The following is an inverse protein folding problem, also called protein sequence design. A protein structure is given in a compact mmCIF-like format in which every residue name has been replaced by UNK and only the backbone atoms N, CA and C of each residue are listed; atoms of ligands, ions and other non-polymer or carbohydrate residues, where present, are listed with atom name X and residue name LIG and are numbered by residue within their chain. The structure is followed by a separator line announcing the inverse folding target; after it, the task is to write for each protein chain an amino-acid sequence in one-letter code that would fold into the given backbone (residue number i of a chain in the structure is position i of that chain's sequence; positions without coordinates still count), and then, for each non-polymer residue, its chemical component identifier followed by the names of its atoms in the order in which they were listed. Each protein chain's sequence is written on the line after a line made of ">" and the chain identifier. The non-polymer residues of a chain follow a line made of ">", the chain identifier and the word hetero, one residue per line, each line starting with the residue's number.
data_IF_227408251513
#
_entry.id   IF_227408251513
#
_cell.length_a   1.000
_cell.length_b   1.000
_cell.length_c   1.000
_cell.angle_alpha   90.00
_cell.angle_beta   90.00
_cell.angle_gamma   90.00
#
_symmetry.space_group_name_H-M   'P 1'
#
loop_
_entity.id
_entity.type
_entity.pdbx_description
1 polymer ?
#
# COMPACT_ATOMS: atom_id res chain seq x y z
N UNK A 1 -12.61 34.24 4.68
CA UNK A 1 -10.91 33.50 4.47
C UNK A 1 -11.41 31.83 4.12
N UNK A 2 -11.45 31.92 2.98
CA UNK A 2 -11.59 30.16 1.58
C UNK A 2 -9.63 29.43 2.19
N UNK A 3 -10.41 28.78 3.38
CA UNK A 3 -8.69 27.51 3.21
C UNK A 3 -9.10 27.49 1.89
N UNK A 4 -8.20 27.12 1.00
CA UNK A 4 -8.39 26.16 -0.16
C UNK A 4 -7.49 24.82 0.21
N UNK A 5 -8.59 24.04 -0.03
CA UNK A 5 -8.57 22.73 0.06
C UNK A 5 -7.81 22.43 -1.41
N UNK A 6 -6.48 22.29 -1.13
CA UNK A 6 -5.85 21.20 -2.40
C UNK A 6 -6.33 19.90 -2.04
N UNK A 7 -6.71 19.85 -2.89
CA UNK A 7 -7.83 18.39 -3.40
C UNK A 7 -6.62 17.46 -3.57
N UNK A 8 -6.52 16.97 -2.60
CA UNK A 8 -5.50 15.37 -2.80
C UNK A 8 -6.34 14.18 -3.29
N UNK A 9 -5.92 14.15 -4.33
CA UNK A 9 -6.77 13.09 -5.48
C UNK A 9 -7.33 12.15 -4.89
N UNK A 10 -8.21 11.67 -4.71
CA UNK A 10 -8.36 10.55 -4.55
C UNK A 10 -7.99 9.51 -5.74
N UNK A 11 -7.13 8.48 -5.74
CA UNK A 11 -6.60 7.74 -6.46
C UNK A 11 -7.44 7.04 -7.33
N UNK A 12 -7.22 5.47 -7.53
CA UNK A 12 -8.13 4.65 -8.35
C UNK A 12 -9.02 4.18 -7.24
N UNK A 13 -10.54 4.00 -7.71
CA UNK A 13 -11.46 3.40 -6.24
C UNK A 13 -10.90 2.40 -6.01
N UNK A 14 -10.67 2.08 -4.82
CA UNK A 14 -9.80 1.08 -4.15
C UNK A 14 -11.13 -0.35 -3.65
N UNK A 15 -12.32 0.29 -3.88
CA UNK A 15 -13.39 -0.45 -2.51
C UNK A 15 -13.45 -1.95 -3.54
N UNK A 16 -14.59 -2.62 -2.80
CA UNK A 16 -15.01 -3.62 -3.10
C UNK A 16 -13.41 -4.88 -3.55
N UNK A 17 -12.72 -4.85 -2.68
CA UNK A 17 -11.77 -5.75 -2.66
C UNK A 17 -10.78 -5.37 -4.11
N UNK A 18 -10.91 -4.39 -4.45
CA UNK A 18 -9.94 -3.77 -5.28
C UNK A 18 -8.37 -3.54 -4.90
N UNK A 19 -8.65 -3.35 -3.21
CA UNK A 19 -7.42 -2.87 -2.58
C UNK A 19 -6.49 -4.26 -2.91
N UNK A 20 -6.75 -5.34 -2.54
CA UNK A 20 -6.12 -6.96 -2.29
C UNK A 20 -6.07 -7.09 -3.76
N UNK A 21 -6.72 -7.06 -4.92
CA UNK A 21 -6.41 -7.14 -6.13
C UNK A 21 -5.01 -6.64 -6.37
N UNK A 22 -5.43 -5.16 -6.35
CA UNK A 22 -3.74 -4.38 -6.93
C UNK A 22 -2.82 -4.44 -5.97
N UNK A 23 -2.80 -4.75 -4.49
CA UNK A 23 -1.55 -5.08 -3.47
C UNK A 23 -1.90 -6.48 -2.99
N UNK A 24 -1.36 -7.20 -3.51
CA UNK A 24 -1.69 -8.66 -2.79
C UNK A 24 -0.72 -8.73 -1.45
N UNK A 25 0.43 -8.16 -1.48
CA UNK A 25 0.69 -8.07 -0.57
C UNK A 25 1.01 -6.66 0.18
N UNK A 26 0.63 -6.43 1.59
CA UNK A 26 0.59 -5.30 2.18
C UNK A 26 1.83 -4.74 2.13
N UNK A 27 2.99 -5.25 2.09
CA UNK A 27 4.25 -4.50 2.08
C UNK A 27 4.13 -3.47 1.01
N UNK A 28 3.85 -4.25 -0.46
CA UNK A 28 3.46 -3.15 -1.41
C UNK A 28 2.93 -2.36 -1.82
N UNK A 29 1.57 -2.24 -0.67
CA UNK A 29 0.56 -1.39 -0.93
C UNK A 29 1.05 0.20 0.41
N UNK A 30 1.99 -0.72 1.00
CA UNK A 30 2.79 0.55 2.22
C UNK A 30 3.55 1.36 1.59
N UNK A 31 4.60 0.35 0.32
CA UNK A 31 5.17 1.73 -0.12
C UNK A 31 4.54 2.22 -1.03
N UNK A 32 3.11 1.95 -1.59
CA UNK A 32 2.73 2.90 -2.06
C UNK A 32 2.22 3.74 -2.00
N UNK A 33 1.45 3.75 -0.36
CA UNK A 33 0.87 4.68 0.27
C UNK A 33 2.17 5.70 0.78
N UNK A 34 3.58 5.57 1.19
CA UNK A 34 4.61 6.14 1.51
C UNK A 34 4.97 6.95 0.58
N UNK A 35 4.75 6.87 -1.12
CA UNK A 35 5.49 7.49 -2.11
C UNK A 35 4.53 7.95 -2.97
N UNK A 36 2.93 7.22 -3.26
CA UNK A 36 1.80 7.79 -3.83
C UNK A 36 2.49 7.88 -5.38
N UNK A 37 1.78 8.66 -6.50
CA UNK A 37 2.03 8.16 -7.51
C UNK A 37 2.74 8.82 -8.39
N UNK A 38 3.69 9.40 -7.63
CA UNK A 38 4.79 10.26 -8.11
C UNK A 38 6.48 9.26 -7.61
N UNK A 39 6.65 8.78 -6.88
CA UNK A 39 7.46 7.53 -6.19
C UNK A 39 7.02 6.41 -5.87
N UNK A 40 5.93 5.94 -6.36
CA UNK A 40 4.59 4.80 -6.12
C UNK A 40 5.56 3.66 -7.35
N UNK A 41 5.23 4.33 -8.78
CA UNK A 41 5.28 3.63 -9.96
C UNK A 41 6.57 2.87 -9.99
N UNK A 42 6.23 1.92 -11.12
CA UNK A 42 7.27 1.50 -11.81
C UNK A 42 8.04 2.66 -12.73
N UNK A 43 9.17 2.51 -13.24
CA UNK A 43 9.62 3.48 -14.46
C UNK A 43 8.66 3.59 -15.33
N UNK A 44 7.95 3.23 -16.02
CA UNK A 44 6.34 2.20 -17.03
C UNK A 44 5.38 3.13 -16.34
N UNK A 45 5.30 3.21 -15.14
CA UNK A 45 4.20 3.89 -14.93
C UNK A 45 2.99 3.07 -14.00
N UNK A 46 3.59 1.64 -14.05
CA UNK A 46 2.65 0.40 -13.57
C UNK A 46 2.57 0.72 -11.97
N UNK A 47 1.92 -0.08 -11.45
CA UNK A 47 1.92 -0.09 -10.15
C UNK A 47 1.30 -1.26 -9.32
N UNK A 48 1.46 -1.71 -8.50
CA UNK A 48 0.73 -2.91 -7.67
C UNK A 48 1.06 -4.07 -8.23
N UNK A 49 -0.03 -5.15 -8.02
CA UNK A 49 0.67 -6.93 -8.77
C UNK A 49 0.52 -6.51 -10.04
N UNK A 50 1.89 -7.15 -10.87
CA UNK A 50 1.67 -7.53 -12.15
C UNK A 50 0.54 -8.26 -12.74
N UNK A 51 0.19 -9.44 -11.90
CA UNK A 51 -0.54 -10.61 -12.17
C UNK A 51 -1.75 -10.66 -11.98
N UNK A 52 -2.23 -9.39 -11.26
CA UNK A 52 -3.46 -9.13 -11.14
C UNK A 52 -4.61 -9.36 -12.78
N UNK A 53 -5.53 -10.01 -11.67
CA UNK A 53 -6.27 -10.19 -13.29
C UNK A 53 -6.63 -8.56 -13.83
N UNK A 54 -6.68 -8.63 -15.12
CA UNK A 54 -7.04 -7.19 -16.56
C UNK A 54 -5.69 -6.60 -16.34
N UNK A 55 -5.10 -6.91 -15.92
CA UNK A 55 -3.79 -6.49 -15.62
C UNK A 55 -2.89 -5.45 -14.96
N UNK A 56 -1.77 -4.87 -13.94
CA UNK A 56 -1.55 -3.96 -13.24
C UNK A 56 -1.83 -2.35 -13.38
N UNK A 57 -2.06 -1.88 -12.61
CA UNK A 57 -2.48 -0.71 -12.46
C UNK A 57 -1.68 0.48 -13.49
N UNK A 58 -2.28 1.34 -13.58
CA UNK A 58 -1.26 2.87 -14.03
C UNK A 58 -1.77 3.88 -14.12
N UNK A 59 -1.03 4.92 -13.75
CA UNK A 59 -0.67 6.39 -12.73
C UNK A 59 -1.20 7.28 -14.32
N UNK A 60 -0.88 6.96 -15.56
CA UNK A 60 -1.92 7.14 -16.41
C UNK A 60 -3.54 7.37 -16.62
N UNK A 61 -4.11 6.32 -16.21
CA UNK A 61 -5.38 6.08 -15.36
C UNK A 61 -5.87 6.97 -14.37
N UNK A 62 -4.98 7.51 -13.39
CA UNK A 62 -5.78 8.55 -12.63
C UNK A 62 -6.20 9.76 -12.87
N UNK A 63 -7.74 9.49 -12.58
CA UNK A 63 -7.93 11.07 -12.65
C UNK A 63 -7.31 11.93 -11.85
N UNK A 64 -6.39 12.03 -10.82
CA UNK A 64 -5.43 13.07 -10.09
C UNK A 64 -4.12 12.34 -9.22
N UNK A 65 -3.26 12.75 -9.11
CA UNK A 65 -2.36 12.54 -8.63
C UNK A 65 -2.48 12.50 -7.39
N UNK A 66 -2.27 10.77 -6.92
CA UNK A 66 -2.17 10.58 -5.42
C UNK A 66 -0.99 10.99 -4.76
N UNK A 67 -1.26 11.42 -3.60
CA UNK A 67 -0.37 12.06 -2.45
C UNK A 67 0.36 11.10 -1.92
N UNK A 68 1.42 11.33 -1.45
CA UNK A 68 2.09 10.78 -0.24
C UNK A 68 2.08 10.84 1.46
N UNK A 69 1.31 9.70 1.52
CA UNK A 69 1.70 9.78 3.35
C UNK A 69 2.59 10.07 3.82
N UNK A 70 3.62 10.94 3.39
CA UNK A 70 4.65 11.02 3.63
C UNK A 70 5.20 11.47 5.01
N UNK A 71 4.11 12.22 5.51
CA UNK A 71 4.15 12.98 6.65
C UNK A 71 3.68 12.01 7.80
N UNK A 72 3.47 10.45 7.73
CA UNK A 72 2.88 10.05 8.51
C UNK A 72 4.19 9.01 9.12
N UNK A 73 4.58 8.56 10.25
CA UNK A 73 5.39 7.59 11.20
C UNK A 73 5.05 5.97 10.71
N UNK A 74 6.23 5.38 10.52
CA UNK A 74 5.87 3.73 10.04
C UNK A 74 5.16 3.05 10.89
N UNK A 75 4.99 3.52 12.35
CA UNK A 75 4.04 2.51 12.79
C UNK A 75 2.25 2.92 12.72
N UNK A 76 2.17 5.03 12.37
CA UNK A 76 1.00 5.09 11.62
C UNK A 76 0.59 4.50 10.23
N UNK A 77 1.83 4.30 9.35
CA UNK A 77 1.52 3.79 8.04
C UNK A 77 1.05 2.11 7.77
N UNK A 78 1.96 1.36 9.10
CA UNK A 78 0.94 0.10 9.25
C UNK A 78 -0.15 0.19 9.81
N UNK A 79 -0.47 0.29 10.52
CA UNK A 79 -2.02 1.13 11.32
C UNK A 79 -2.68 1.27 9.98
N UNK A 80 -2.89 2.49 9.16
CA UNK A 80 -3.34 2.98 8.05
C UNK A 80 -3.35 1.81 6.99
N UNK A 81 -2.28 0.71 6.76
CA UNK A 81 -2.42 -0.12 5.72
C UNK A 81 -3.62 -0.98 6.30
N UNK A 82 -3.30 -1.53 7.50
CA UNK A 82 -3.89 -2.92 7.77
C UNK A 82 -5.66 -1.91 7.83
N UNK A 83 -6.00 -1.23 8.39
CA UNK A 83 -7.30 -0.55 8.13
C UNK A 83 -8.17 -0.14 6.99
N UNK A 84 -7.31 0.11 5.88
CA UNK A 84 -7.71 0.07 4.37
C UNK A 84 -7.93 -1.47 3.92
N UNK A 85 -6.75 -2.44 4.22
CA UNK A 85 -7.26 -3.47 3.79
C UNK A 85 -8.62 -4.19 4.70
N UNK A 86 -8.55 -3.91 5.62
CA UNK A 86 -9.88 -4.24 6.26
C UNK A 86 -11.58 -3.27 6.13
N UNK A 87 -11.06 -2.32 6.08
CA UNK A 87 -12.35 -1.45 5.49
C UNK A 87 -12.67 -1.78 3.80
N UNK A 88 -11.88 -1.86 2.70
CA UNK A 88 -11.93 -2.23 1.40
C UNK A 88 -11.59 -3.25 0.84
N UNK A 89 -11.21 -4.69 1.71
CA UNK A 89 -10.84 -6.08 0.86
C UNK A 89 -12.25 -6.69 0.51
N UNK A 90 -13.12 -5.75 0.99
CA UNK A 90 -14.32 -6.59 0.02
C UNK A 90 -14.88 -7.85 1.00
N UNK A 91 -16.23 -8.08 0.02
CA UNK A 91 -16.61 -8.95 1.12
C UNK A 91 -16.10 -10.86 0.64
N UNK A 92 -15.11 -11.35 1.93
CA UNK A 92 -14.20 -12.45 2.02
C UNK A 92 -13.33 -12.53 2.42
N UNK A 93 -12.81 -10.95 2.86
CA UNK A 93 -11.06 -10.78 3.20
C UNK A 93 -11.22 -11.28 4.32
N UNK A 94 -10.22 -11.89 4.71
CA UNK A 94 -9.98 -12.72 6.09
C UNK A 94 -8.64 -12.11 6.19
N UNK A 95 -8.32 -11.27 6.93
CA UNK A 95 -6.36 -11.10 6.99
C UNK A 95 -5.47 -11.70 8.04
N UNK A 96 -5.85 -13.02 8.32
CA UNK A 96 -5.54 -13.97 9.01
C UNK A 96 -5.12 -15.10 8.36
N UNK A 97 -5.67 -14.89 6.34
CA UNK A 97 -5.06 -16.30 5.83
C UNK A 97 -4.64 -15.34 4.85
N UNK A 98 -5.05 -14.11 4.40
CA UNK A 98 -4.29 -13.29 3.47
C UNK A 98 -3.15 -12.65 3.54
N UNK A 99 -3.10 -11.99 4.86
CA UNK A 99 -1.93 -10.98 5.08
C UNK A 99 -1.76 -11.98 7.01
N UNK A 100 -0.53 -13.10 6.61
CA UNK A 100 -0.15 -13.89 8.21
C UNK A 100 0.99 -12.90 8.37
N UNK A 101 1.60 -12.87 7.93
CA UNK A 101 3.09 -11.83 8.38
C UNK A 101 2.45 -9.89 8.45
N UNK A 102 1.64 -9.71 8.01
CA UNK A 102 1.13 -8.54 8.47
C UNK A 102 -0.35 -7.73 8.98
N UNK A 103 -1.08 -8.14 9.95
CA UNK A 103 -2.38 -8.23 10.65
C UNK A 103 -2.72 -7.04 11.34
N UNK A 104 -4.22 -6.95 11.95
CA UNK A 104 -4.66 -6.54 13.00
C UNK A 104 -3.86 -7.19 14.58
N UNK A 105 -3.74 -8.31 14.19
CA UNK A 105 -3.70 -9.04 15.74
C UNK A 105 -2.11 -9.34 16.19
N UNK A 106 -0.92 -8.93 15.10
CA UNK A 106 0.11 -8.73 14.98
C UNK A 106 0.47 -7.65 15.15
N UNK A 107 -0.03 -6.76 15.10
CA UNK A 107 -0.11 -5.11 15.05
C UNK A 107 -0.34 -4.60 16.39
N UNK A 108 -1.60 -5.31 17.09
CA UNK A 108 -1.67 -5.48 18.52
C UNK A 108 -1.02 -6.07 19.65
N UNK A 109 -0.28 -7.45 18.88
CA UNK A 109 0.48 -7.94 19.72
C UNK A 109 2.01 -7.64 19.93
N UNK A 110 2.94 -6.69 19.08
CA UNK A 110 4.00 -6.61 19.04
C UNK A 110 3.77 -4.80 17.87
N UNK A 111 3.42 -3.83 17.84
CA UNK A 111 3.27 -2.51 16.41
C UNK A 111 4.54 -2.29 16.31
N UNK A 112 5.51 -2.53 17.20
CA UNK A 112 7.24 -1.77 17.32
C UNK A 112 7.69 -3.35 15.74
N UNK A 113 7.57 -4.42 16.35
CA UNK A 113 7.90 -5.27 14.92
C UNK A 113 7.12 -5.20 13.28
N UNK A 114 6.36 -4.17 13.17
CA UNK A 114 5.64 -4.46 12.40
C UNK A 114 5.58 -2.62 11.84
N UNK A 115 6.64 -1.90 12.50
CA UNK A 115 6.69 -0.58 12.35
C UNK A 115 8.18 -1.13 11.66
N UNK A 116 9.35 -1.86 12.41
CA UNK A 116 10.67 -2.25 11.84
C UNK A 116 10.33 -2.80 10.55
N UNK A 117 9.38 -3.45 9.73
CA UNK A 117 9.07 -3.86 8.77
C UNK A 117 8.73 -2.81 7.50
N UNK A 118 7.77 -2.43 8.12
CA UNK A 118 7.66 -0.93 7.25
C UNK A 118 9.20 0.23 7.35
N UNK A 119 9.68 0.51 8.04
CA UNK A 119 11.06 0.94 8.46
C UNK A 119 11.68 0.72 6.91
N UNK A 120 12.03 -0.81 6.64
CA UNK A 120 12.97 -1.41 5.72
C UNK A 120 12.15 -1.28 4.28
N UNK A 121 10.64 -1.17 4.21
CA UNK A 121 10.26 -0.80 2.85
C UNK A 121 10.10 0.62 2.61
N UNK A 122 10.36 1.50 3.26
CA UNK A 122 10.50 2.72 3.48
C UNK A 122 12.43 2.77 3.18
N UNK A 123 13.41 2.32 3.43
CA UNK A 123 14.54 2.06 2.67
C UNK A 123 14.74 1.64 1.59
N UNK A 124 14.20 1.11 0.81
CA UNK A 124 13.84 0.77 -0.90
C UNK A 124 14.31 1.94 -1.27
N UNK A 125 14.91 1.64 -2.95
CA UNK A 125 15.24 2.11 -3.94
C UNK A 125 13.79 2.78 -4.61
N UNK A 126 13.51 4.52 -4.70
CA UNK A 126 12.59 4.65 -5.61
C UNK A 126 12.23 4.18 -7.06
N UNK A 127 13.07 3.73 -7.59
CA UNK A 127 13.31 3.16 -8.55
C UNK A 127 13.24 1.68 -8.95
N UNK A 128 12.69 1.09 -7.47
CA UNK A 128 12.34 -0.56 -7.96
C UNK A 128 11.54 -0.69 -6.63
N UNK A 129 10.12 -0.51 -6.64
CA UNK A 129 8.79 -0.85 -6.33
C UNK A 129 9.08 -2.35 -6.58
N UNK A 130 9.07 -3.22 -6.70
CA UNK A 130 9.41 -4.81 -6.91
C UNK A 130 10.72 -5.13 -5.75
N UNK A 131 11.44 -4.51 -4.95
CA UNK A 131 12.38 -4.72 -4.23
C UNK A 131 11.80 -5.25 -3.19
N UNK A 132 10.37 -4.39 -2.83
CA UNK A 132 9.66 -5.04 -1.43
C UNK A 132 9.51 -6.80 -1.56
N UNK A 133 9.80 -7.18 -2.76
CA UNK A 133 9.39 -9.12 -2.49
C UNK A 133 10.89 -9.39 -1.56
N UNK A 134 11.71 -8.77 -1.81
CA UNK A 134 13.07 -9.04 -0.79
C UNK A 134 13.11 -8.92 0.56
N UNK A 135 11.65 -8.43 1.14
CA UNK A 135 11.86 -7.59 2.43
C UNK A 135 11.35 -8.97 3.50
N UNK A 136 11.42 -9.09 4.63
CA UNK A 136 11.34 -10.40 5.52
C UNK A 136 9.96 -10.36 5.81
N UNK A 137 8.90 -10.94 5.76
CA UNK A 137 7.39 -11.12 5.41
C UNK A 137 6.57 -10.59 4.73
N UNK A 138 7.33 -10.50 3.29
CA UNK A 138 6.45 -9.96 2.07
C UNK A 138 6.24 -11.17 1.65
N UNK A 139 4.91 -11.01 1.08
CA UNK A 139 4.32 -12.16 0.32
C UNK A 139 4.67 -12.56 -0.62
N UNK A 140 5.09 -13.81 -1.05
CA UNK A 140 5.54 -13.43 -2.47
C UNK A 140 4.54 -13.83 -3.82
N UNK A 141 4.63 -13.05 -4.29
CA UNK A 141 3.99 -13.29 -5.73
C UNK A 141 4.17 -14.30 -6.56
#
# INVERSE_FOLDING_TARGET
>A
DGAGASAGGTGQQLSDGEVIKTFADPLSQIYWIAHGSEGGPRPDGTYGDLDREGGPRDVDTLTTTMGAFDSLGPEELAAVTIYIRATFGGDGYDPLTEDPNFNAELFAADPAALEALVEEVLALDLNDPDAVAGVEGAETE
#
